data_IF_801740989565
#
_entry.id   IF_801740989565
#
_cell.length_a   1.000
_cell.length_b   1.000
_cell.length_c   1.000
_cell.angle_alpha   90.00
_cell.angle_beta   90.00
_cell.angle_gamma   90.00
#
_symmetry.space_group_name_H-M   'P 1'
#
loop_
_entity.id
_entity.type
_entity.pdbx_description
1 polymer ?
#
# COMPACT_ATOMS: atom_id res chain seq x y z
N UNK A 1 -29.18 -42.81 42.27
CA UNK A 1 -29.51 -41.96 40.74
C UNK A 1 -28.00 -41.03 40.54
N UNK A 2 -27.79 -41.67 39.73
CA UNK A 2 -26.08 -41.66 39.48
C UNK A 2 -25.57 -40.15 38.47
N UNK A 3 -24.57 -39.71 39.23
CA UNK A 3 -23.36 -38.76 38.58
C UNK A 3 -23.85 -38.14 37.13
N UNK A 4 -23.72 -36.97 36.95
CA UNK A 4 -22.26 -36.14 36.48
C UNK A 4 -22.38 -34.65 36.59
N UNK A 5 -21.32 -34.14 37.35
CA UNK A 5 -20.68 -32.90 37.15
C UNK A 5 -19.93 -32.77 35.89
N UNK A 6 -19.82 -31.87 35.04
CA UNK A 6 -18.60 -31.18 34.35
C UNK A 6 -18.74 -30.47 33.62
N UNK A 7 -19.34 -29.58 33.60
CA UNK A 7 -19.07 -28.69 31.86
C UNK A 7 -18.90 -26.84 32.38
N UNK A 8 -17.84 -26.95 33.03
CA UNK A 8 -17.19 -25.06 33.23
C UNK A 8 -15.93 -24.97 33.19
N UNK A 9 -14.56 -25.93 32.80
CA UNK A 9 -13.66 -25.96 32.26
C UNK A 9 -13.37 -26.03 31.04
N UNK A 10 -13.91 -25.74 29.88
CA UNK A 10 -13.28 -25.75 29.02
C UNK A 10 -13.71 -24.21 28.03
N UNK A 11 -14.04 -23.03 28.59
CA UNK A 11 -14.63 -22.08 28.11
C UNK A 11 -12.97 -21.14 28.24
N UNK A 12 -12.57 -21.18 29.61
CA UNK A 12 -11.10 -20.79 30.12
C UNK A 12 -10.23 -20.68 29.38
N UNK A 13 -10.23 -22.31 28.82
CA UNK A 13 -8.84 -23.25 28.31
C UNK A 13 -9.02 -22.24 26.87
N UNK A 14 -10.44 -22.09 26.38
CA UNK A 14 -10.30 -21.93 24.96
C UNK A 14 -10.21 -20.33 24.40
N UNK A 15 -10.30 -19.41 26.04
CA UNK A 15 -10.75 -17.81 25.91
C UNK A 15 -8.49 -17.74 25.66
N UNK A 16 -8.24 -18.74 26.60
CA UNK A 16 -6.54 -18.36 26.62
C UNK A 16 -5.97 -18.53 25.33
N UNK A 17 -6.47 -20.04 24.74
CA UNK A 17 -5.78 -20.29 23.16
C UNK A 17 -6.36 -19.28 22.37
N UNK A 18 -7.08 -18.52 22.60
CA UNK A 18 -7.57 -17.55 21.30
C UNK A 18 -6.66 -16.42 21.41
N UNK A 19 -6.20 -15.53 22.90
CA UNK A 19 -5.55 -14.60 23.50
C UNK A 19 -4.04 -15.34 22.74
N UNK A 20 -3.69 -16.19 22.77
CA UNK A 20 -1.96 -16.67 22.15
C UNK A 20 -2.16 -16.92 20.70
N UNK A 21 -3.18 -16.96 19.93
CA UNK A 21 -3.22 -16.67 18.82
C UNK A 21 -2.97 -15.65 18.23
N UNK A 22 -3.81 -14.34 18.90
CA UNK A 22 -3.73 -12.97 18.96
C UNK A 22 -2.45 -12.42 19.28
N UNK A 23 -1.78 -13.08 19.52
CA UNK A 23 -0.27 -12.94 19.86
C UNK A 23 0.76 -13.04 18.59
N UNK A 24 0.37 -14.00 18.41
CA UNK A 24 1.10 -14.30 16.88
C UNK A 24 0.46 -13.14 15.39
N UNK A 25 0.44 -12.23 16.08
CA UNK A 25 0.67 -11.35 15.19
C UNK A 25 1.87 -10.98 14.45
N UNK A 26 1.54 -11.96 12.89
CA UNK A 26 2.60 -11.94 11.71
C UNK A 26 3.67 -10.97 11.75
N UNK A 27 4.84 -11.06 12.21
CA UNK A 27 5.58 -10.71 11.89
C UNK A 27 6.26 -10.60 10.57
N UNK A 28 5.57 -9.84 9.61
CA UNK A 28 5.77 -9.85 8.33
C UNK A 28 7.10 -9.31 8.11
N UNK A 29 7.57 -10.34 7.19
CA UNK A 29 8.80 -10.61 6.59
C UNK A 29 8.81 -9.60 5.50
N UNK A 30 9.93 -8.53 6.03
CA UNK A 30 9.77 -7.66 4.91
C UNK A 30 11.85 -7.81 4.14
N UNK A 31 11.94 -7.90 2.93
CA UNK A 31 13.08 -8.19 2.16
C UNK A 31 13.50 -7.20 1.43
N UNK A 32 14.80 -6.50 2.10
CA UNK A 32 15.81 -6.10 1.40
C UNK A 32 16.93 -6.43 0.70
N UNK A 33 17.22 -6.27 -0.92
CA UNK A 33 18.02 -6.57 -1.19
C UNK A 33 19.16 -5.60 -1.37
N UNK A 34 20.17 -5.85 -1.36
CA UNK A 34 21.61 -4.59 -1.67
C UNK A 34 22.33 -5.67 -2.69
N UNK A 35 22.92 -4.61 -3.34
CA UNK A 35 24.35 -5.04 -4.44
C UNK A 35 25.48 -5.20 -3.60
N UNK A 36 26.94 -5.87 -4.17
CA UNK A 36 27.88 -6.51 -3.26
C UNK A 36 28.69 -5.17 -3.20
N UNK A 37 27.97 -4.35 -2.89
CA UNK A 37 29.90 -2.78 -3.13
C UNK A 37 29.66 -3.07 -1.78
N UNK A 38 28.91 -3.49 -0.24
CA UNK A 38 29.74 -3.04 0.79
C UNK A 38 28.86 -4.93 1.82
N UNK A 39 29.71 -5.29 2.43
CA UNK A 39 29.40 -6.52 3.34
C UNK A 39 28.03 -6.61 3.76
N UNK A 40 26.96 -7.38 3.10
CA UNK A 40 25.87 -7.50 4.10
C UNK A 40 25.87 -7.53 5.26
N UNK A 41 26.53 -8.42 5.95
CA UNK A 41 26.85 -8.23 7.75
C UNK A 41 27.19 -7.43 7.88
N UNK A 42 27.81 -5.98 7.41
CA UNK A 42 28.04 -4.58 7.94
C UNK A 42 26.63 -4.12 8.04
N UNK A 43 25.84 -3.99 6.69
CA UNK A 43 24.41 -3.33 6.49
C UNK A 43 23.88 -3.48 7.66
N UNK A 44 24.13 -5.30 8.10
CA UNK A 44 23.29 -5.70 9.10
C UNK A 44 23.52 -4.97 10.49
N UNK A 45 24.60 -5.03 10.66
CA UNK A 45 24.99 -4.52 12.14
C UNK A 45 24.37 -2.95 12.24
N UNK A 46 24.83 -2.39 11.01
CA UNK A 46 24.11 -1.39 11.10
C UNK A 46 22.32 -0.97 11.54
N UNK A 47 21.73 -1.57 10.84
CA UNK A 47 20.34 -1.66 11.36
C UNK A 47 19.81 -2.62 12.44
N UNK A 48 21.08 -3.60 12.79
CA UNK A 48 20.34 -4.26 14.27
C UNK A 48 20.70 -2.82 15.76
N UNK A 49 20.93 -1.74 15.50
CA UNK A 49 20.93 -0.41 16.38
C UNK A 49 19.42 -0.13 16.80
N UNK A 50 18.70 -0.39 15.77
CA UNK A 50 17.23 0.02 15.69
C UNK A 50 16.30 -1.02 15.84
N UNK A 51 17.04 -2.42 16.17
CA UNK A 51 15.84 -3.75 16.55
C UNK A 51 15.63 -3.40 17.73
N UNK A 52 14.36 -3.83 18.29
CA UNK A 52 13.78 -4.02 19.46
C UNK A 52 13.65 -5.59 20.14
N UNK A 53 13.04 -5.71 21.12
CA UNK A 53 13.10 -7.20 21.78
C UNK A 53 11.89 -7.09 20.83
N UNK A 54 12.00 -8.75 20.65
CA UNK A 54 10.96 -9.36 19.21
C UNK A 54 11.41 -9.31 18.12
N UNK A 55 11.44 -8.64 17.87
CA UNK A 55 12.36 -8.01 16.69
C UNK A 55 13.74 -9.14 16.03
N UNK A 56 13.67 -9.43 14.93
CA UNK A 56 15.11 -9.43 14.31
C UNK A 56 15.22 -9.43 12.72
N UNK A 57 16.54 -9.40 12.19
CA UNK A 57 16.79 -9.54 10.97
C UNK A 57 18.14 -10.26 10.61
N UNK A 58 17.62 -11.07 9.67
CA UNK A 58 18.20 -11.98 8.88
C UNK A 58 18.66 -12.14 7.97
N UNK A 59 19.99 -12.73 7.65
CA UNK A 59 20.87 -12.79 6.40
C UNK A 59 20.12 -13.74 4.78
N UNK A 60 19.57 -13.47 4.41
CA UNK A 60 19.70 -14.50 2.79
C UNK A 60 21.19 -14.23 2.12
N UNK A 61 21.87 -14.98 2.72
CA UNK A 61 23.47 -15.22 1.79
C UNK A 61 23.11 -15.13 0.12
N UNK A 62 21.91 -16.10 -0.14
CA UNK A 62 22.44 -16.55 -1.21
C UNK A 62 21.83 -15.66 -2.55
N UNK A 63 20.41 -14.56 -2.18
CA UNK A 63 20.48 -13.43 -2.59
C UNK A 63 20.98 -11.87 -2.26
N UNK A 64 21.61 -12.48 -1.01
CA UNK A 64 22.47 -10.60 -0.89
C UNK A 64 21.80 -9.94 -0.26
N UNK A 65 20.35 -10.54 0.43
CA UNK A 65 18.96 -10.06 1.29
C UNK A 65 19.32 -9.88 2.59
N UNK A 66 18.88 -8.77 3.37
CA UNK A 66 18.02 -8.71 4.31
C UNK A 66 16.77 -9.29 4.90
N UNK A 67 16.30 -10.21 5.36
CA UNK A 67 14.89 -10.55 5.74
C UNK A 67 14.31 -9.80 7.06
N UNK A 68 13.39 -8.78 7.51
CA UNK A 68 13.31 -8.18 8.50
C UNK A 68 12.38 -8.56 9.12
N UNK A 69 12.72 -9.28 9.94
CA UNK A 69 11.03 -9.65 10.96
C UNK A 69 10.80 -8.77 12.22
N UNK A 70 10.12 -7.52 11.94
CA UNK A 70 9.71 -6.70 12.65
C UNK A 70 8.34 -6.20 13.24
N UNK A 71 8.19 -5.48 13.81
CA UNK A 71 6.67 -5.45 13.92
C UNK A 71 5.88 -5.03 12.54
N UNK A 72 4.76 -4.79 12.73
CA UNK A 72 3.98 -4.41 11.23
C UNK A 72 4.51 -2.79 11.26
N UNK A 73 4.10 -1.72 12.39
CA UNK A 73 3.64 -0.69 12.28
C UNK A 73 5.18 -0.27 12.50
N UNK A 74 6.51 -0.61 12.45
CA UNK A 74 7.57 -0.36 12.49
C UNK A 74 8.39 -0.52 11.15
N UNK A 75 7.83 -1.33 10.35
CA UNK A 75 8.00 -1.90 9.01
C UNK A 75 8.75 -0.40 8.47
N UNK A 76 7.64 0.63 8.43
CA UNK A 76 8.28 2.04 8.04
C UNK A 76 8.99 2.98 8.53
N UNK A 77 9.72 2.60 9.66
CA UNK A 77 10.84 3.04 10.16
C UNK A 77 12.14 2.64 9.70
N UNK A 78 11.99 1.20 9.52
CA UNK A 78 13.21 0.28 8.60
C UNK A 78 13.24 0.82 7.00
N UNK A 79 12.43 0.91 6.73
CA UNK A 79 11.94 1.22 4.99
C UNK A 79 12.90 2.94 5.15
N UNK A 80 12.45 3.73 5.89
CA UNK A 80 13.31 5.17 6.11
C UNK A 80 14.77 5.06 6.22
N UNK A 81 14.62 4.51 7.39
CA UNK A 81 16.28 3.76 7.85
C UNK A 81 17.42 3.54 6.34
N UNK A 82 16.71 2.41 5.64
CA UNK A 82 17.02 1.30 4.68
C UNK A 82 17.55 3.12 3.37
N UNK A 83 16.44 3.53 2.72
CA UNK A 83 16.35 4.39 2.12
C UNK A 83 17.46 5.84 2.18
N UNK A 84 17.28 6.04 3.65
CA UNK A 84 18.26 7.15 3.94
C UNK A 84 19.82 6.97 3.88
N UNK A 85 20.67 5.67 4.51
CA UNK A 85 21.48 5.13 4.79
C UNK A 85 21.99 4.26 3.67
N UNK A 86 21.34 3.66 3.06
CA UNK A 86 22.04 2.83 2.01
C UNK A 86 21.39 2.93 0.63
N UNK A 87 20.48 4.26 0.00
CA UNK A 87 20.36 4.38 -0.66
C UNK A 87 21.17 3.69 -2.37
N UNK A 88 22.54 4.02 -2.47
CA UNK A 88 23.63 3.48 -3.49
C UNK A 88 23.59 1.99 -3.38
N UNK A 89 23.30 1.61 -2.49
CA UNK A 89 23.57 0.12 -2.06
C UNK A 89 22.53 -0.96 -2.32
N UNK A 90 21.20 -0.71 -2.29
CA UNK A 90 20.03 -0.88 -2.76
C UNK A 90 19.75 -1.91 -4.01
N UNK A 91 19.18 -2.84 -4.71
CA UNK A 91 19.39 -3.10 -5.67
C UNK A 91 18.24 -2.65 -6.72
N UNK A 92 18.10 -2.57 -8.15
CA UNK A 92 17.36 -1.57 -8.28
C UNK A 92 15.85 -2.23 -8.34
N UNK A 93 16.03 -3.59 -8.06
CA UNK A 93 14.85 -4.98 -8.63
C UNK A 93 13.84 -4.47 -6.82
N UNK A 94 14.75 -4.25 -5.96
CA UNK A 94 13.69 -4.26 -4.66
C UNK A 94 13.67 -2.80 -4.11
N UNK A 95 14.14 -1.20 -5.19
CA UNK A 95 13.90 -0.17 -4.96
C UNK A 95 11.85 -0.16 -5.73
N UNK A 96 11.66 -0.62 -6.56
CA UNK A 96 10.22 -0.64 -7.00
C UNK A 96 9.25 -1.14 -6.54
N UNK A 97 9.32 -2.00 -5.14
CA UNK A 97 8.19 -2.67 -4.92
C UNK A 97 8.02 -1.82 -3.16
N UNK A 98 9.28 -0.93 -2.94
CA UNK A 98 9.33 -0.54 -1.24
C UNK A 98 9.55 0.67 -0.95
N UNK A 99 10.06 1.39 -2.09
CA UNK A 99 10.42 3.21 -2.17
C UNK A 99 9.26 4.15 -3.07
N UNK A 100 8.13 2.95 -3.33
CA UNK A 100 7.15 4.20 -4.47
C UNK A 100 6.89 4.81 -3.42
N UNK A 101 6.33 6.14 -3.38
CA UNK A 101 5.83 6.75 -2.71
C UNK A 101 3.92 5.77 -2.91
N UNK A 102 3.16 6.57 -1.72
CA UNK A 102 1.77 5.84 -2.28
C UNK A 102 1.00 6.86 -2.99
N UNK A 103 0.20 6.76 -3.93
CA UNK A 103 -0.64 7.72 -4.39
C UNK A 103 -2.20 7.20 -4.10
N UNK A 104 -2.80 8.25 -2.99
CA UNK A 104 -4.35 7.77 -2.36
C UNK A 104 -4.91 8.41 -3.18
N UNK A 105 -6.31 8.37 -3.62
CA UNK A 105 -6.85 9.01 -4.05
C UNK A 105 -8.56 9.15 -3.27
N UNK A 106 -9.39 9.85 -3.65
CA UNK A 106 -10.76 10.00 -3.32
C UNK A 106 -11.05 10.19 -4.48
N UNK A 107 -12.11 9.23 -4.98
CA UNK A 107 -12.96 9.17 -6.40
C UNK A 107 -14.62 9.31 -5.47
N UNK A 108 -15.32 10.75 -6.17
CA UNK A 108 -16.47 10.82 -5.89
C UNK A 108 -17.20 10.54 -7.52
N UNK A 109 -18.14 9.67 -6.96
CA UNK A 109 -19.82 9.71 -8.19
C UNK A 109 -20.49 10.59 -7.55
N UNK A 110 -21.28 10.96 -8.32
CA UNK A 110 -22.55 11.30 -8.41
C UNK A 110 -23.62 11.02 -9.91
N UNK A 111 -24.51 10.02 -9.47
CA UNK A 111 -25.91 10.04 -9.76
C UNK A 111 -26.77 10.85 -10.00
N UNK A 112 -27.44 11.07 -10.88
CA UNK A 112 -28.44 11.96 -11.20
C UNK A 112 -29.53 10.98 -11.65
N UNK A 113 -31.03 10.69 -10.74
CA UNK A 113 -31.82 9.97 -11.56
C UNK A 113 -32.92 10.86 -10.95
N UNK A 114 -33.24 11.36 -12.64
CA UNK A 114 -34.92 12.45 -11.97
C UNK A 114 -34.64 13.24 -10.60
N UNK A 115 -35.30 14.00 -10.07
CA UNK A 115 -35.23 14.23 -8.70
C UNK A 115 -34.26 13.87 -7.20
N UNK A 116 -33.34 13.13 -8.17
CA UNK A 116 -32.41 12.23 -6.86
C UNK A 116 -31.27 12.29 -7.40
N UNK A 117 -30.30 12.98 -6.05
CA UNK A 117 -28.85 12.62 -6.66
C UNK A 117 -28.62 12.28 -5.63
N UNK A 118 -27.71 11.13 -5.51
CA UNK A 118 -26.88 9.86 -5.03
C UNK A 118 -25.57 10.33 -5.60
N UNK A 119 -24.70 10.57 -4.35
CA UNK A 119 -23.36 10.60 -3.75
C UNK A 119 -23.03 9.35 -3.45
N UNK A 120 -22.10 8.67 -3.98
CA UNK A 120 -20.60 7.67 -3.50
C UNK A 120 -19.38 7.89 -3.58
N UNK A 121 -18.83 7.84 -2.63
CA UNK A 121 -17.26 7.76 -2.35
C UNK A 121 -16.54 6.78 -2.38
N UNK A 122 -15.68 7.09 -2.85
CA UNK A 122 -14.42 5.45 -2.48
C UNK A 122 -13.19 6.22 -2.85
N UNK A 123 -12.37 5.05 -1.94
CA UNK A 123 -10.38 5.97 -1.87
C UNK A 123 -10.30 4.22 -2.53
N UNK A 124 -9.21 5.26 -3.67
CA UNK A 124 -8.23 4.37 -4.88
C UNK A 124 -6.98 4.49 -4.25
N UNK A 125 -5.97 3.61 -3.96
CA UNK A 125 -4.53 3.35 -3.40
C UNK A 125 -4.22 2.69 -4.53
N UNK A 126 -3.09 3.48 -5.00
CA UNK A 126 -1.97 2.69 -5.72
C UNK A 126 -0.99 2.97 -5.39
N UNK A 127 0.47 2.60 -6.11
CA UNK A 127 1.80 2.99 -5.37
C UNK A 127 2.27 3.77 -6.54
N UNK A 128 3.40 4.70 -6.49
CA UNK A 128 3.32 5.45 -7.69
C UNK A 128 4.28 4.82 -8.48
N UNK A 129 3.93 5.14 -10.05
CA UNK A 129 4.52 4.32 -11.58
C UNK A 129 3.81 2.91 -11.34
N UNK A 130 2.95 2.17 -10.60
CA UNK A 130 2.18 1.21 -10.81
C UNK A 130 1.19 1.79 -11.50
N UNK A 131 0.81 0.81 -12.50
CA UNK A 131 -0.19 0.51 -12.78
C UNK A 131 -1.60 -0.12 -12.56
N UNK A 132 -2.26 0.74 -12.53
CA UNK A 132 -3.93 0.25 -12.17
C UNK A 132 -4.79 0.54 -13.46
N UNK A 133 -6.27 -0.07 -12.48
CA UNK A 133 -7.55 -0.15 -13.44
C UNK A 133 -8.38 1.24 -12.57
N UNK A 134 -9.30 1.92 -13.35
CA UNK A 134 -10.17 3.15 -13.22
C UNK A 134 -11.32 2.84 -14.36
N UNK A 135 -12.62 2.49 -13.79
CA UNK A 135 -13.79 2.93 -14.37
C UNK A 135 -14.38 4.32 -14.29
N UNK A 136 -14.49 4.65 -15.56
CA UNK A 136 -15.54 5.94 -15.33
C UNK A 136 -16.94 5.61 -15.67
N UNK A 137 -18.11 4.78 -15.45
CA UNK A 137 -19.38 4.35 -15.88
C UNK A 137 -19.31 4.06 -17.20
N UNK A 138 -18.48 2.77 -17.53
CA UNK A 138 -18.19 1.92 -18.40
C UNK A 138 -17.27 2.22 -19.73
N UNK A 139 -16.45 3.46 -19.30
CA UNK A 139 -15.66 3.93 -19.73
C UNK A 139 -13.99 3.28 -18.82
N UNK A 140 -13.24 2.00 -19.18
CA UNK A 140 -12.56 1.61 -18.33
C UNK A 140 -10.77 2.23 -18.95
N UNK A 141 -9.82 3.29 -17.88
CA UNK A 141 -8.80 3.49 -17.96
C UNK A 141 -7.48 2.28 -17.06
N UNK A 142 -6.45 2.55 -18.15
CA UNK A 142 -5.33 2.15 -17.13
C UNK A 142 -4.79 3.23 -16.45
N UNK A 143 -4.85 3.05 -15.23
CA UNK A 143 -4.26 4.51 -14.55
C UNK A 143 -2.79 4.43 -14.32
N UNK A 144 -1.91 5.31 -13.96
CA UNK A 144 -0.06 5.79 -13.95
C UNK A 144 -0.47 6.75 -12.69
N UNK A 145 -0.16 6.60 -11.36
CA UNK A 145 0.38 7.80 -10.69
C UNK A 145 1.99 8.17 -10.46
N UNK A 146 2.10 9.69 -10.73
CA UNK A 146 3.62 9.66 -9.84
C UNK A 146 3.56 11.08 -9.46
N UNK A 147 4.55 11.16 -8.79
CA UNK A 147 4.41 12.56 -7.63
C UNK A 147 6.05 13.16 -8.13
N UNK A 148 5.74 14.78 -8.11
CA UNK A 148 7.05 15.96 -8.46
C UNK A 148 6.53 16.74 -7.54
N UNK A 149 7.92 16.88 -6.59
CA UNK A 149 6.93 17.42 -5.04
C UNK A 149 6.53 17.80 -4.79
N UNK A 150 5.31 18.55 -3.99
CA UNK A 150 4.19 18.77 -4.23
C UNK A 150 2.92 18.81 -5.07
N UNK A 151 3.35 17.67 -6.11
CA UNK A 151 2.21 18.34 -7.39
C UNK A 151 2.03 16.15 -7.45
N UNK A 152 1.26 15.96 -7.84
CA UNK A 152 0.53 14.75 -7.96
C UNK A 152 0.29 14.52 -9.88
N UNK A 153 0.53 13.65 -10.62
CA UNK A 153 0.55 13.29 -11.77
C UNK A 153 -0.91 12.02 -11.76
N UNK A 154 -1.91 12.57 -12.57
CA UNK A 154 -2.36 10.97 -12.96
C UNK A 154 -2.43 11.16 -14.67
N UNK A 155 -1.46 9.57 -15.37
CA UNK A 155 -1.79 9.29 -16.08
C UNK A 155 -2.83 8.57 -16.66
N UNK A 156 -4.16 8.46 -17.54
CA UNK A 156 -4.94 7.92 -18.21
C UNK A 156 -4.96 7.68 -19.37
N UNK A 157 -4.92 6.32 -19.67
CA UNK A 157 -4.87 5.61 -20.87
C UNK A 157 -6.13 4.51 -21.39
N UNK A 158 -6.99 5.42 -22.09
CA UNK A 158 -8.37 4.41 -22.25
C UNK A 158 -7.62 2.80 -22.73
N UNK A 159 -8.75 2.17 -22.43
CA UNK A 159 -8.91 0.94 -22.96
C UNK A 159 -9.38 0.62 -24.34
N UNK A 160 -10.44 1.25 -24.44
CA UNK A 160 -11.11 1.27 -26.02
C UNK A 160 -9.86 2.11 -27.35
N UNK A 161 -9.31 2.84 -26.40
CA UNK A 161 -8.09 3.78 -27.83
C UNK A 161 -6.70 3.94 -26.93
N UNK A 162 -6.11 3.51 -27.65
CA UNK A 162 -4.95 2.98 -26.47
C UNK A 162 -3.98 4.07 -26.52
N UNK A 163 -3.85 4.99 -27.90
CA UNK A 163 -3.12 6.28 -28.63
C UNK A 163 -4.13 7.06 -27.44
N UNK A 164 -4.96 7.53 -26.66
CA UNK A 164 -5.79 8.71 -25.97
C UNK A 164 -5.08 8.89 -24.52
N UNK A 165 -3.71 9.37 -24.45
CA UNK A 165 -3.61 9.77 -23.24
C UNK A 165 -4.12 11.07 -22.64
N UNK A 166 -4.46 11.00 -21.50
CA UNK A 166 -5.49 12.25 -20.47
C UNK A 166 -3.98 12.21 -19.25
N UNK A 167 -3.71 13.42 -19.38
CA UNK A 167 -2.53 13.63 -18.00
C UNK A 167 -3.03 14.66 -17.08
N UNK A 168 -3.37 14.20 -15.73
CA UNK A 168 -4.05 15.09 -15.17
C UNK A 168 -3.41 15.74 -14.06
N UNK A 169 -3.10 16.73 -13.31
CA UNK A 169 -2.39 17.01 -12.40
C UNK A 169 -2.71 17.70 -11.15
N UNK A 170 -2.61 17.00 -9.79
CA UNK A 170 -3.46 17.47 -8.49
C UNK A 170 -2.79 17.82 -7.56
N UNK A 171 -3.09 19.07 -6.95
CA UNK A 171 -2.70 19.40 -5.63
C UNK A 171 -3.32 18.09 -4.49
N UNK A 172 -2.68 18.45 -3.44
CA UNK A 172 -3.61 18.09 -2.12
C UNK A 172 -4.74 18.42 -1.80
N UNK A 173 -5.29 17.69 -1.73
CA UNK A 173 -7.11 18.27 -1.72
C UNK A 173 -8.13 18.90 -1.78
N UNK A 174 -7.59 19.19 -3.41
CA UNK A 174 -8.19 19.62 -4.66
C UNK A 174 -8.81 18.57 -5.59
N UNK A 175 -10.41 19.07 -5.37
CA UNK A 175 -11.02 18.71 -6.14
C UNK A 175 -11.10 18.72 -7.81
N UNK A 176 -10.45 17.64 -8.75
CA UNK A 176 -10.80 17.54 -9.64
C UNK A 176 -12.02 17.30 -10.59
N UNK A 177 -12.57 17.71 -11.54
CA UNK A 177 -13.53 17.16 -12.22
C UNK A 177 -13.13 16.61 -13.37
N UNK A 178 -13.87 15.47 -13.59
CA UNK A 178 -13.58 14.11 -14.44
C UNK A 178 -14.53 13.70 -15.08
N UNK A 179 -15.61 14.49 -14.93
CA UNK A 179 -17.26 14.48 -16.05
C UNK A 179 -16.99 14.05 -17.00
N UNK A 180 -16.08 14.82 -17.80
CA UNK A 180 -15.96 14.28 -19.49
C UNK A 180 -14.93 13.25 -19.78
N UNK A 181 -14.57 12.01 -19.05
CA UNK A 181 -14.64 11.03 -19.06
C UNK A 181 -15.26 9.82 -19.12
N UNK A 182 -16.79 10.36 -18.85
CA UNK A 182 -17.23 9.58 -19.07
C UNK A 182 -18.45 9.34 -20.29
N UNK A 183 -18.70 8.80 -20.27
CA UNK A 183 -20.52 8.63 -21.55
C UNK A 183 -21.69 8.46 -21.36
N UNK A 184 -22.01 8.28 -19.97
CA UNK A 184 -22.96 8.34 -19.45
C UNK A 184 -23.79 9.72 -18.64
N UNK A 185 -24.62 10.35 -19.34
CA UNK A 185 -24.91 11.85 -19.15
C UNK A 185 -25.25 11.92 -17.93
N UNK A 186 -25.72 10.79 -16.99
CA UNK A 186 -26.48 11.27 -15.57
C UNK A 186 -25.27 10.99 -14.57
N UNK A 187 -23.96 10.64 -15.23
CA UNK A 187 -22.84 10.43 -13.96
C UNK A 187 -22.06 11.49 -13.97
N UNK A 188 -21.41 12.20 -12.97
CA UNK A 188 -20.56 13.29 -12.55
C UNK A 188 -19.56 12.26 -11.48
N UNK A 189 -18.33 12.62 -12.10
CA UNK A 189 -16.93 11.90 -11.71
C UNK A 189 -15.94 13.12 -10.88
N UNK A 190 -15.50 13.04 -9.78
CA UNK A 190 -14.32 13.80 -9.44
C UNK A 190 -13.44 13.08 -8.65
N UNK A 191 -11.87 13.48 -9.16
CA UNK A 191 -10.93 13.24 -8.26
C UNK A 191 -10.11 13.51 -6.77
N UNK A 192 -9.81 13.32 -5.98
CA UNK A 192 -8.76 14.21 -5.77
C UNK A 192 -7.64 13.12 -4.37
N UNK A 193 -6.51 13.80 -4.82
CA UNK A 193 -5.68 13.47 -4.12
C UNK A 193 -5.69 13.89 -2.70
N UNK A 194 -5.15 12.21 -1.31
CA UNK A 194 -5.41 12.39 0.08
C UNK A 194 -4.18 11.93 0.08
N UNK A 195 -3.17 12.51 1.46
CA UNK A 195 -2.05 11.76 1.95
C UNK A 195 -2.44 10.24 2.84
#
# INVERSE_FOLDING_TARGET
MIRTYKKKKTHKFFVLLVLFILELSSASATEYCFNRSRPIHTIRMDLMKYVIDGEKIKIDSHKNCLNLEVKSYRQELFRKLVNKYFPKQLEKSSLSLYTQDMCKFRLKEVTKLKDKVNEQISDIISSEGNRFEIDFGGEHYYATCSKKGSVYLLDLRSKSNKDQLTSLTFNLGKWVDLTSLTKLENKEYSLMVIE
#
